data_IF_906043185822
#
_entry.id   IF_906043185822
#
_cell.length_a   1.000
_cell.length_b   1.000
_cell.length_c   1.000
_cell.angle_alpha   90.00
_cell.angle_beta   90.00
_cell.angle_gamma   90.00
#
_symmetry.space_group_name_H-M   'P 1'
#
loop_
_entity.id
_entity.type
_entity.pdbx_description
1 polymer ?
#
# COMPACT_ATOMS: atom_id res chain seq x y z
N UNK A 1 1.68 -7.54 -23.25
CA UNK A 1 0.96 -6.67 -22.07
C UNK A 1 1.85 -6.08 -21.46
N UNK A 2 1.58 -4.71 -21.00
CA UNK A 2 2.65 -3.81 -20.35
C UNK A 2 2.01 -3.51 -18.99
N UNK A 3 2.81 -4.60 -17.86
CA UNK A 3 2.76 -3.54 -16.30
C UNK A 3 2.63 -2.12 -16.65
N UNK A 4 1.97 -1.12 -15.90
CA UNK A 4 1.98 0.34 -15.91
C UNK A 4 3.15 0.82 -15.16
N UNK A 5 3.54 1.86 -16.07
CA UNK A 5 4.99 2.25 -16.86
C UNK A 5 5.50 3.46 -15.32
N UNK A 6 6.09 2.79 -14.48
CA UNK A 6 7.16 3.84 -13.37
C UNK A 6 7.62 5.24 -14.16
N UNK A 7 6.79 6.38 -14.18
CA UNK A 7 7.47 7.58 -14.86
C UNK A 7 8.13 7.90 -14.06
N UNK A 8 9.20 8.89 -14.38
CA UNK A 8 10.28 9.91 -14.14
C UNK A 8 9.56 10.73 -13.33
N UNK A 9 8.25 10.86 -13.36
CA UNK A 9 7.22 11.81 -12.76
C UNK A 9 7.53 11.57 -11.19
N UNK A 10 6.94 10.05 -10.90
CA UNK A 10 6.98 9.26 -9.70
C UNK A 10 8.00 8.79 -9.08
N UNK A 11 9.12 8.75 -9.78
CA UNK A 11 10.75 8.58 -9.06
C UNK A 11 10.96 9.25 -8.08
N UNK A 12 10.17 9.99 -6.94
CA UNK A 12 10.34 10.35 -6.07
C UNK A 12 9.38 10.17 -5.00
N UNK A 13 8.30 9.64 -5.29
CA UNK A 13 7.00 9.17 -4.38
C UNK A 13 7.36 7.83 -3.63
N UNK A 14 7.40 8.29 -2.35
CA UNK A 14 7.58 7.38 -1.07
C UNK A 14 6.14 6.86 -0.33
N UNK A 15 6.18 6.18 0.54
CA UNK A 15 5.10 5.95 1.86
C UNK A 15 5.79 6.33 3.02
N UNK A 16 5.32 7.34 4.03
CA UNK A 16 5.80 7.69 5.32
C UNK A 16 4.97 6.57 6.03
N UNK A 17 6.03 5.77 6.53
CA UNK A 17 5.46 4.94 7.69
C UNK A 17 5.37 5.32 9.34
N UNK A 18 4.36 5.70 10.09
CA UNK A 18 4.00 6.79 11.08
C UNK A 18 4.23 5.32 11.95
N UNK A 19 4.63 6.14 13.68
CA UNK A 19 4.85 5.46 14.79
C UNK A 19 5.02 6.52 15.93
N UNK A 20 3.79 6.18 16.65
CA UNK A 20 3.47 7.07 17.85
C UNK A 20 4.42 8.91 17.63
N UNK A 21 3.38 8.93 16.28
CA UNK A 21 2.92 10.92 16.05
C UNK A 21 4.23 10.85 15.40
N UNK A 22 5.25 10.31 15.22
CA UNK A 22 6.45 10.49 14.19
C UNK A 22 6.67 9.44 13.18
N UNK A 23 7.48 9.98 11.78
CA UNK A 23 7.67 9.26 11.17
C UNK A 23 8.92 8.86 10.96
N UNK A 24 8.11 7.31 11.37
CA UNK A 24 9.86 6.11 11.62
C UNK A 24 10.46 6.15 10.10
N UNK A 25 9.93 5.78 8.85
CA UNK A 25 10.69 5.15 7.67
C UNK A 25 9.52 6.00 6.57
N UNK A 26 10.84 5.96 5.53
CA UNK A 26 9.83 6.24 4.22
C UNK A 26 10.14 5.09 2.95
N UNK A 27 8.91 4.47 2.80
CA UNK A 27 9.28 3.13 1.64
C UNK A 27 9.34 3.99 0.26
N UNK A 28 10.68 3.74 -0.24
CA UNK A 28 10.36 4.03 -1.81
C UNK A 28 9.19 3.21 -2.80
N UNK A 29 8.66 3.84 -3.39
CA UNK A 29 7.24 3.62 -3.87
C UNK A 29 7.19 3.67 -5.65
N UNK A 30 8.46 4.61 -5.90
CA UNK A 30 8.40 5.01 -7.21
C UNK A 30 9.00 4.59 -8.53
N UNK A 31 9.74 3.28 -8.60
CA UNK A 31 10.87 2.68 -9.29
C UNK A 31 9.87 1.59 -10.00
N UNK A 32 8.20 0.79 -8.95
CA UNK A 32 7.70 -0.53 -9.91
C UNK A 32 6.48 0.10 -10.29
N UNK A 33 5.85 -1.00 -10.74
CA UNK A 33 4.38 -0.43 -11.23
C UNK A 33 3.45 -0.93 -10.18
N UNK A 34 4.07 -2.46 -8.93
CA UNK A 34 3.32 -2.34 -8.07
C UNK A 34 4.64 -2.71 -6.50
N UNK A 35 3.92 -2.52 -6.00
CA UNK A 35 4.93 -3.15 -4.43
C UNK A 35 4.05 -3.76 -3.50
N UNK A 36 4.17 -5.08 -2.99
CA UNK A 36 3.16 -6.19 -2.60
C UNK A 36 3.62 -5.54 -0.97
N UNK A 37 2.90 -5.30 0.06
CA UNK A 37 2.98 -5.49 1.30
C UNK A 37 2.22 -6.15 2.03
N UNK A 38 3.28 -6.62 3.22
CA UNK A 38 2.84 -8.13 4.01
C UNK A 38 3.43 -8.36 5.14
N UNK A 39 3.65 -9.37 5.73
CA UNK A 39 3.72 -10.02 7.27
C UNK A 39 5.44 -11.11 6.21
N UNK A 40 4.92 -11.56 4.74
CA UNK A 40 6.32 -12.19 4.75
C UNK A 40 7.24 -11.83 3.58
N UNK A 41 8.56 -11.53 4.36
CA UNK A 41 9.80 -10.95 3.54
C UNK A 41 9.95 -11.29 2.72
N UNK A 42 9.61 -12.73 1.93
CA UNK A 42 10.06 -13.73 1.40
C UNK A 42 9.38 -13.10 -0.13
N UNK A 43 8.41 -12.74 0.28
CA UNK A 43 7.64 -12.64 -1.20
C UNK A 43 7.02 -11.03 -1.50
N UNK A 44 7.32 -10.02 -0.01
CA UNK A 44 6.57 -8.58 -0.11
C UNK A 44 7.68 -7.93 -0.57
N UNK A 45 7.51 -6.59 -1.50
CA UNK A 45 8.65 -5.84 -1.50
C UNK A 45 8.55 -4.97 -0.31
N UNK A 46 7.58 -4.88 0.73
CA UNK A 46 8.27 -4.25 2.10
C UNK A 46 7.53 -5.66 2.77
N UNK A 47 8.21 -5.70 3.91
CA UNK A 47 7.84 -6.19 5.38
C UNK A 47 7.17 -5.18 6.23
N UNK A 48 6.06 -5.78 6.48
CA UNK A 48 4.93 -4.77 7.84
C UNK A 48 4.80 -5.88 8.84
N UNK A 49 5.50 -5.34 10.21
CA UNK A 49 5.86 -6.59 11.14
C UNK A 49 4.60 -6.58 12.01
N UNK A 50 3.68 -6.83 11.87
CA UNK A 50 2.47 -6.78 12.80
C UNK A 50 1.23 -7.91 12.39
N UNK A 51 1.03 -8.41 13.57
CA UNK A 51 0.23 -9.79 14.17
C UNK A 51 -0.94 -9.75 13.14
N UNK A 52 -1.61 -8.68 13.15
CA UNK A 52 -3.28 -8.49 12.59
C UNK A 52 -2.76 -8.44 10.54
N UNK A 53 -1.67 -8.22 10.54
CA UNK A 53 -0.95 -8.31 8.93
C UNK A 53 -1.19 -9.57 8.16
N UNK A 54 -2.06 -9.69 7.17
CA UNK A 54 -1.49 -10.92 6.50
C UNK A 54 -0.37 -11.10 6.02
N UNK A 55 0.30 -12.58 5.42
CA UNK A 55 1.43 -12.68 4.72
C UNK A 55 1.98 -11.98 3.26
N UNK A 56 0.65 -11.96 2.43
CA UNK A 56 0.52 -10.37 1.82
C UNK A 56 -0.29 -10.12 2.15
N UNK A 57 -0.78 -8.70 1.83
CA UNK A 57 -1.66 -8.27 2.68
C UNK A 57 -2.40 -6.91 1.55
N UNK A 58 -1.59 -6.30 0.95
CA UNK A 58 -2.41 -5.58 0.19
C UNK A 58 -0.98 -4.93 -0.63
N UNK A 59 -1.63 -4.06 -1.97
CA UNK A 59 -0.62 -4.17 -2.85
C UNK A 59 -0.80 -2.33 -3.16
N UNK A 60 0.33 -1.56 -3.68
CA UNK A 60 0.52 -0.43 -4.18
C UNK A 60 0.37 -0.15 -5.58
N UNK A 61 0.03 0.28 -6.49
CA UNK A 61 -0.34 -0.06 -7.61
C UNK A 61 -0.46 1.41 -8.58
N UNK A 62 0.77 1.59 -9.55
CA UNK A 62 0.17 2.89 -10.27
C UNK A 62 -0.26 2.19 -11.35
N UNK A 63 -1.58 2.68 -11.68
CA UNK A 63 -2.33 2.23 -12.81
C UNK A 63 -1.81 3.19 -14.37
N UNK A 64 -2.09 2.64 -15.41
CA UNK A 64 -2.00 3.47 -16.69
C UNK A 64 -2.10 4.63 -16.70
N UNK A 65 -3.48 5.18 -16.39
CA UNK A 65 -4.11 6.60 -16.27
C UNK A 65 -2.88 7.71 -15.54
N UNK A 66 -1.98 7.04 -14.73
CA UNK A 66 -0.92 7.59 -13.80
C UNK A 66 -1.38 7.54 -12.46
N UNK A 67 -2.55 6.94 -11.72
CA UNK A 67 -2.93 7.29 -10.56
C UNK A 67 -2.74 5.93 -9.84
N UNK A 68 -2.18 6.53 -9.00
CA UNK A 68 -1.75 5.25 -7.25
C UNK A 68 -3.20 4.79 -6.91
N UNK A 69 -2.80 3.61 -6.62
CA UNK A 69 -4.01 2.90 -6.08
C UNK A 69 -3.53 2.22 -4.44
N UNK A 70 -4.17 2.15 -3.85
CA UNK A 70 -4.08 1.14 -2.73
C UNK A 70 -4.83 -0.14 -2.88
N UNK A 71 -4.65 -1.58 -3.19
CA UNK A 71 -5.51 -2.80 -3.25
C UNK A 71 -5.02 -3.45 -2.21
N UNK A 72 -6.06 -3.68 -1.11
CA UNK A 72 -6.38 -5.06 -0.70
C UNK A 72 -6.62 -6.40 -1.20
N UNK A 73 -5.35 -7.55 -0.81
CA UNK A 73 -4.97 -8.76 -1.63
C UNK A 73 -5.99 -9.76 -0.75
N UNK A 74 -7.41 -9.72 -0.27
CA UNK A 74 -8.48 -10.31 0.59
C UNK A 74 -7.71 -10.53 1.93
N UNK A 75 -7.03 -9.54 2.56
CA UNK A 75 -6.21 -9.92 3.74
C UNK A 75 -7.25 -10.25 5.15
N UNK A 76 -6.99 -10.72 6.13
CA UNK A 76 -8.32 -11.32 7.04
C UNK A 76 -8.41 -9.66 8.00
N UNK A 77 -7.92 -8.80 8.37
CA UNK A 77 -8.38 -8.17 8.51
C UNK A 77 -8.44 -6.75 8.09
N UNK A 78 -9.09 -6.71 7.24
CA UNK A 78 -9.05 -5.54 5.95
C UNK A 78 -7.94 -4.48 5.82
N UNK A 79 -7.63 -3.59 4.98
CA UNK A 79 -7.11 -2.81 4.75
C UNK A 79 -8.19 -1.57 5.02
N UNK A 80 -7.98 -0.06 6.01
CA UNK A 80 -8.69 1.17 5.50
C UNK A 80 -7.83 2.70 4.49
N UNK A 81 -8.33 3.34 4.13
CA UNK A 81 -8.07 4.71 3.29
C UNK A 81 -8.75 5.76 3.67
N UNK A 82 -8.07 6.67 4.46
CA UNK A 82 -8.76 7.86 5.17
C UNK A 82 -10.62 7.58 5.64
N UNK A 83 -9.98 6.39 6.48
CA UNK A 83 -10.51 6.14 7.72
C UNK A 83 -11.81 5.03 7.48
N UNK A 84 -11.97 5.01 5.73
CA UNK A 84 -12.82 4.26 4.48
C UNK A 84 -12.11 2.70 4.43
N UNK A 85 -13.10 1.26 5.24
CA UNK A 85 -12.40 0.46 4.76
C UNK A 85 -12.66 -0.31 3.39
N UNK A 86 -12.03 -0.95 3.00
CA UNK A 86 -12.23 -1.48 1.53
C UNK A 86 -12.72 -2.96 1.41
N UNK A 87 -13.84 -3.18 1.70
CA UNK A 87 -14.88 -4.25 2.10
C UNK A 87 -15.75 -4.57 1.33
N UNK A 88 -15.69 -4.40 0.20
CA UNK A 88 -16.88 -4.62 -0.85
C UNK A 88 -15.84 -5.78 -2.06
N UNK A 89 -16.78 -6.86 -2.79
CA UNK A 89 -16.19 -7.54 -3.62
C UNK A 89 -15.69 -6.68 -5.31
N UNK A 90 -16.01 -5.70 -4.82
CA UNK A 90 -15.86 -4.37 -6.01
C UNK A 90 -15.24 -3.25 -5.33
N UNK A 91 -14.45 -3.52 -4.24
CA UNK A 91 -14.09 -1.84 -3.37
C UNK A 91 -12.46 -2.10 -2.75
N UNK A 92 -11.99 -3.46 -3.13
CA UNK A 92 -10.71 -3.98 -2.19
C UNK A 92 -9.93 -3.31 -3.19
N UNK A 93 -9.69 -1.86 -4.05
CA UNK A 93 -9.32 -0.98 -4.45
C UNK A 93 -9.73 0.40 -4.17
N UNK A 94 -8.69 1.53 -4.01
CA UNK A 94 -8.86 2.76 -3.87
C UNK A 94 -7.87 3.70 -4.15
N UNK A 95 -7.84 4.82 -4.79
CA UNK A 95 -7.32 5.58 -5.44
C UNK A 95 -6.64 6.50 -4.22
N UNK A 96 -5.50 6.82 -4.47
CA UNK A 96 -4.78 7.72 -2.90
C UNK A 96 -4.06 8.73 -3.38
N UNK A 97 -4.09 9.75 -3.67
CA UNK A 97 -3.53 11.08 -3.36
C UNK A 97 -2.00 11.23 -1.83
N UNK A 98 -1.21 12.75 -2.23
CA UNK A 98 -0.98 13.51 -1.48
C UNK A 98 -1.26 13.19 -0.40
N UNK A 99 -0.69 12.59 0.98
CA UNK A 99 -1.46 12.80 2.22
C UNK A 99 -2.66 11.77 2.93
N UNK A 100 -3.05 10.85 1.54
CA UNK A 100 -4.02 9.98 2.18
C UNK A 100 -3.57 8.86 2.86
N UNK A 101 -4.23 8.83 3.88
CA UNK A 101 -3.60 7.79 5.29
C UNK A 101 -4.04 6.31 5.15
N UNK A 102 -3.53 5.08 5.42
CA UNK A 102 -3.10 3.91 4.86
C UNK A 102 -3.33 2.94 6.06
N UNK A 103 -4.19 2.49 6.48
CA UNK A 103 -3.75 1.68 7.45
C UNK A 103 -4.23 0.25 7.19
N UNK A 104 -3.25 -0.96 7.78
CA UNK A 104 -3.28 -2.07 7.40
C UNK A 104 -3.86 -3.06 8.35
N UNK A 105 -4.54 -3.94 8.98
CA UNK A 105 -5.28 -4.37 9.48
C UNK A 105 -5.22 -3.65 10.70
N UNK A 106 -4.60 -4.15 11.91
CA UNK A 106 -5.45 -3.29 13.28
C UNK A 106 -3.77 -2.66 13.66
N UNK A 107 -2.63 -2.42 12.40
CA UNK A 107 -1.82 -2.12 12.86
C UNK A 107 -1.61 -0.21 13.33
N UNK A 108 -1.19 0.07 14.37
CA UNK A 108 -0.59 2.02 14.76
C UNK A 108 -0.05 2.23 14.14
N UNK A 109 0.57 1.29 12.99
CA UNK A 109 1.47 2.00 12.05
C UNK A 109 1.32 2.24 10.59
#
# INVERSE_FOLDING_TARGET
MVAGVPTRLNSKTYLEVWKDGVVAEKLPIGQQACYVLGRNADVCDFELAHPSISRQHAAIVHTKAGTLEVMDLESAQGTTVDGVELSGPNEFRKAVDNGSEIVFGASSR
#
